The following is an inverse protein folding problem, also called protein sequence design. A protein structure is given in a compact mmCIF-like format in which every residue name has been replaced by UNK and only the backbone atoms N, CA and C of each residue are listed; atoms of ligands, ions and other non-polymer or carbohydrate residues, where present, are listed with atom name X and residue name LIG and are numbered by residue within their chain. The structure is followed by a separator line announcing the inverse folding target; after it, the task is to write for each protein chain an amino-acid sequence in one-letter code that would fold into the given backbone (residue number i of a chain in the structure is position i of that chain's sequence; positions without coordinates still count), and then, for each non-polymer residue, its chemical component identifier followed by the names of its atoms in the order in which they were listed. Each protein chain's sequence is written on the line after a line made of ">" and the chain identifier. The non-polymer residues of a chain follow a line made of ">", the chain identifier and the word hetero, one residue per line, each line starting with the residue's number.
data_IF_449620573527
#
_entry.id   IF_449620573527
#
_cell.length_a   1.000
_cell.length_b   1.000
_cell.length_c   1.000
_cell.angle_alpha   90.00
_cell.angle_beta   90.00
_cell.angle_gamma   90.00
#
_symmetry.space_group_name_H-M   'P 1'
#
loop_
_entity.id
_entity.type
_entity.pdbx_description
1 polymer ?
#
# COMPACT_ATOMS: atom_id res chain seq x y z
N UNK A 1 -13.28 -20.66 0.02
CA UNK A 1 -12.64 -20.66 -1.26
C UNK A 1 -11.89 -19.53 -1.02
N UNK A 2 -12.66 -18.41 -1.34
CA UNK A 2 -12.23 -16.72 -1.27
C UNK A 2 -11.30 -16.07 -0.95
N UNK A 3 -11.41 -16.18 0.58
CA UNK A 3 -10.46 -15.72 2.18
C UNK A 3 -9.85 -16.65 1.78
N UNK A 4 -8.98 -17.60 1.44
CA UNK A 4 -7.48 -18.44 1.17
C UNK A 4 -7.19 -18.07 0.01
N UNK A 5 -7.42 -18.00 -0.82
CA UNK A 5 -6.92 -18.16 -2.50
C UNK A 5 -7.13 -16.82 -3.12
N UNK A 6 -8.34 -15.56 -2.58
CA UNK A 6 -7.57 -14.47 -3.07
C UNK A 6 -7.51 -13.12 -2.19
N UNK A 7 -7.82 -13.26 -0.96
CA UNK A 7 -7.29 -12.33 -0.20
C UNK A 7 -6.29 -12.94 1.20
N UNK A 8 -5.78 -13.63 1.23
CA UNK A 8 -4.75 -14.10 1.75
C UNK A 8 -5.44 -14.35 3.66
N UNK A 9 -6.79 -14.48 3.70
CA UNK A 9 -7.29 -14.33 5.08
C UNK A 9 -7.72 -15.61 5.54
N UNK A 10 -7.42 -16.85 5.05
CA UNK A 10 -8.16 -17.68 4.88
C UNK A 10 -8.74 -18.32 6.59
N UNK A 11 -8.18 -17.71 7.38
CA UNK A 11 -8.92 -17.75 8.93
C UNK A 11 -9.72 -16.62 9.39
N UNK A 12 -9.94 -15.54 8.62
CA UNK A 12 -11.00 -14.99 9.41
C UNK A 12 -11.98 -14.99 9.73
N UNK A 13 -12.82 -15.90 9.53
CA UNK A 13 -14.23 -16.44 10.24
C UNK A 13 -13.79 -17.00 11.56
N UNK A 14 -12.93 -18.10 11.52
CA UNK A 14 -12.12 -18.59 13.07
C UNK A 14 -11.44 -17.53 14.04
N UNK A 15 -11.15 -16.43 13.63
CA UNK A 15 -10.37 -15.39 14.28
C UNK A 15 -11.99 -14.42 14.53
N UNK A 16 -12.99 -14.15 13.97
CA UNK A 16 -13.89 -13.25 14.41
C UNK A 16 -15.00 -14.30 15.11
N UNK A 17 -14.84 -15.39 14.74
CA UNK A 17 -15.60 -16.38 15.97
C UNK A 17 -15.11 -16.09 17.09
N UNK A 18 -13.50 -16.28 17.39
CA UNK A 18 -13.15 -15.81 18.77
C UNK A 18 -13.26 -14.81 19.64
N UNK A 19 -13.13 -13.83 18.56
CA UNK A 19 -13.54 -12.68 18.74
C UNK A 19 -15.05 -12.58 19.55
N UNK A 20 -15.93 -12.56 18.91
CA UNK A 20 -17.36 -12.98 19.38
C UNK A 20 -17.46 -13.77 20.50
N UNK A 21 -17.10 -14.70 20.56
CA UNK A 21 -17.15 -15.77 21.99
C UNK A 21 -16.41 -14.60 23.11
N UNK A 22 -15.30 -14.19 22.87
CA UNK A 22 -14.73 -13.22 24.10
C UNK A 22 -15.88 -12.29 24.45
N UNK A 23 -16.16 -11.50 23.37
CA UNK A 23 -16.78 -10.21 24.11
C UNK A 23 -18.94 -11.48 24.26
N UNK A 24 -18.79 -11.99 24.94
CA UNK A 24 -19.90 -13.06 25.17
C UNK A 24 -21.36 -13.33 24.14
N UNK A 25 -20.93 -13.01 22.90
CA UNK A 25 -21.87 -12.96 22.24
C UNK A 25 -21.80 -14.23 21.28
N UNK A 26 -23.41 -14.93 20.71
CA UNK A 26 -23.12 -15.84 19.83
C UNK A 26 -22.08 -16.03 18.67
N UNK A 27 -21.19 -17.12 18.38
CA UNK A 27 -20.00 -17.58 17.66
C UNK A 27 -20.64 -18.32 16.91
N UNK A 28 -21.24 -18.88 16.14
CA UNK A 28 -21.30 -19.54 14.78
C UNK A 28 -21.42 -19.58 13.97
N UNK A 29 -21.48 -19.70 12.68
CA UNK A 29 -21.23 -18.95 11.70
C UNK A 29 -22.03 -18.18 11.02
N UNK A 30 -23.61 -18.54 11.23
CA UNK A 30 -24.81 -17.34 10.66
C UNK A 30 -24.33 -16.20 12.04
N UNK A 31 -23.85 -16.15 13.24
CA UNK A 31 -23.71 -14.64 13.52
C UNK A 31 -22.57 -14.34 13.35
N UNK A 32 -21.41 -15.56 12.68
CA UNK A 32 -20.26 -14.42 11.84
C UNK A 32 -20.53 -13.97 11.26
N UNK A 33 -20.99 -14.04 10.30
CA UNK A 33 -21.93 -13.62 8.82
C UNK A 33 -22.20 -12.39 8.77
N UNK A 34 -23.55 -12.61 10.26
CA UNK A 34 -24.22 -11.35 10.41
C UNK A 34 -23.21 -10.31 10.81
N UNK A 35 -22.41 -10.56 11.60
CA UNK A 35 -21.44 -9.76 12.34
C UNK A 35 -20.82 -8.72 11.57
N UNK A 36 -20.29 -10.03 9.95
CA UNK A 36 -19.71 -8.73 9.79
C UNK A 36 -20.54 -8.13 8.35
N UNK A 37 -22.06 -8.37 8.43
CA UNK A 37 -22.81 -7.62 7.62
C UNK A 37 -22.75 -6.14 8.48
N UNK A 38 -23.22 -6.34 10.06
CA UNK A 38 -23.37 -5.57 11.00
C UNK A 38 -22.13 -4.59 10.40
N UNK A 39 -21.16 -4.87 10.13
CA UNK A 39 -20.27 -3.85 10.52
C UNK A 39 -19.83 -3.19 9.55
N UNK A 40 -20.15 -3.57 8.32
CA UNK A 40 -20.51 -3.17 6.93
C UNK A 40 -21.79 -1.74 7.02
N UNK A 41 -23.13 -2.94 7.50
CA UNK A 41 -24.15 -1.59 7.38
C UNK A 41 -24.02 -0.14 7.65
N UNK A 42 -25.23 0.81 7.16
CA UNK A 42 -25.08 2.05 7.90
C UNK A 42 -25.12 1.93 9.03
N UNK A 43 -24.08 2.89 9.24
CA UNK A 43 -23.84 3.01 11.52
C UNK A 43 -23.25 1.73 11.68
N UNK A 44 -22.55 0.96 11.17
CA UNK A 44 -21.26 -0.10 11.26
C UNK A 44 -20.43 0.29 11.58
N UNK A 45 -19.53 -0.88 12.54
CA UNK A 45 -18.13 -0.53 12.90
C UNK A 45 -17.37 0.04 11.72
N UNK A 46 -17.48 -0.82 10.77
CA UNK A 46 -16.49 -0.31 9.82
C UNK A 46 -16.81 1.03 9.01
N UNK A 47 -18.41 0.61 8.76
CA UNK A 47 -18.87 1.90 7.78
C UNK A 47 -18.21 3.30 8.30
N UNK A 48 -18.49 3.16 9.74
CA UNK A 48 -18.25 4.79 10.76
C UNK A 48 -16.84 4.84 10.41
N UNK A 49 -15.76 3.59 10.96
CA UNK A 49 -14.17 3.75 10.14
C UNK A 49 -14.04 4.31 9.11
N UNK A 50 -14.90 3.77 7.95
CA UNK A 50 -14.17 4.44 6.50
C UNK A 50 -14.63 5.27 6.11
N UNK A 51 -16.30 5.86 7.07
CA UNK A 51 -16.29 7.48 6.66
C UNK A 51 -15.82 8.41 7.29
N UNK A 52 -14.81 7.90 8.20
CA UNK A 52 -13.51 8.75 8.68
C UNK A 52 -12.23 9.00 8.11
N UNK A 53 -11.99 7.86 7.12
CA UNK A 53 -11.04 7.84 6.09
C UNK A 53 -10.99 8.65 4.92
N UNK A 54 -9.55 9.22 4.33
CA UNK A 54 -9.28 9.67 3.03
C UNK A 54 -8.17 8.61 2.07
N UNK A 55 -9.34 8.98 0.96
CA UNK A 55 -8.44 8.64 0.15
C UNK A 55 -6.67 8.87 -0.15
N UNK A 56 -6.82 10.31 -0.32
CA UNK A 56 -5.32 10.93 -0.10
C UNK A 56 -5.21 11.40 0.99
N UNK A 57 -3.94 11.77 1.44
CA UNK A 57 -3.83 12.61 2.66
C UNK A 57 -2.15 13.08 2.16
N UNK A 58 -2.26 14.73 2.37
CA UNK A 58 -1.00 15.49 2.34
C UNK A 58 -0.65 16.20 3.67
N UNK A 59 0.61 16.09 4.24
CA UNK A 59 1.11 16.79 5.09
C UNK A 59 2.58 17.20 4.80
N UNK A 60 2.60 18.69 4.37
CA UNK A 60 3.85 19.23 4.05
C UNK A 60 4.32 18.93 2.61
N UNK A 61 5.52 18.34 2.24
CA UNK A 61 6.21 17.53 1.20
C UNK A 61 6.03 16.07 0.95
N UNK A 62 4.81 15.01 2.47
CA UNK A 62 4.58 13.91 1.88
C UNK A 62 3.07 13.46 1.32
N UNK A 63 3.18 12.60 0.68
CA UNK A 63 1.59 12.50 0.18
C UNK A 63 1.69 11.11 0.87
N UNK A 64 0.66 10.42 1.23
CA UNK A 64 -0.11 9.49 1.57
C UNK A 64 -1.32 8.77 0.76
N UNK A 65 -1.23 7.66 0.11
CA UNK A 65 -2.61 7.45 0.01
C UNK A 65 -2.36 5.44 -0.35
N UNK A 66 -3.77 4.65 -0.45
CA UNK A 66 -3.54 3.09 0.21
C UNK A 66 -2.61 2.48 -0.80
N UNK A 67 -2.20 3.07 -2.31
CA UNK A 67 -1.90 1.54 -3.23
C UNK A 67 -0.97 2.50 -3.84
N UNK A 68 -1.16 3.06 -4.48
CA UNK A 68 -0.16 4.23 -5.58
C UNK A 68 -0.55 5.25 -6.27
N UNK A 69 -0.02 6.04 -6.45
CA UNK A 69 0.07 7.16 -7.26
C UNK A 69 1.08 6.68 -8.48
N UNK A 70 -0.22 6.98 -9.99
CA UNK A 70 0.05 6.69 -11.08
C UNK A 70 0.57 7.44 -11.93
N UNK A 71 0.79 7.31 -13.31
CA UNK A 71 0.20 8.38 -14.34
C UNK A 71 -0.94 8.30 -14.95
N UNK A 72 -1.70 7.40 -14.36
CA UNK A 72 -3.45 7.12 -14.48
C UNK A 72 -3.55 7.83 -13.32
N UNK A 73 -3.84 7.78 -11.99
CA UNK A 73 -4.51 8.03 -11.71
C UNK A 73 -4.41 9.36 -10.76
N UNK A 74 -2.90 10.03 -11.07
CA UNK A 74 -2.51 11.62 -10.38
C UNK A 74 -3.14 12.56 -11.31
N UNK A 75 -4.51 12.65 -10.86
CA UNK A 75 -5.25 13.77 -11.50
C UNK A 75 -6.58 13.28 -11.70
N UNK A 76 -7.12 12.08 -11.59
CA UNK A 76 -8.08 11.07 -11.63
C UNK A 76 -8.95 11.28 -10.81
N UNK A 77 -10.08 11.59 -11.01
CA UNK A 77 -11.05 11.05 -9.82
C UNK A 77 -12.52 11.12 -10.90
N UNK A 78 -13.11 9.46 -9.98
CA UNK A 78 -14.72 8.98 -11.20
C UNK A 78 -15.58 10.37 -11.74
N UNK A 79 -15.96 10.03 -12.25
CA UNK A 79 -16.91 11.13 -13.05
C UNK A 79 -16.48 12.59 -13.32
N UNK A 80 -15.29 12.77 -13.22
CA UNK A 80 -15.04 14.31 -13.49
C UNK A 80 -13.72 14.42 -14.15
N UNK A 81 -13.68 15.49 -14.48
CA UNK A 81 -12.49 16.25 -15.70
C UNK A 81 -11.14 15.97 -14.83
N UNK A 82 -9.80 15.70 -15.68
CA UNK A 82 -8.90 14.86 -14.58
C UNK A 82 -8.15 17.05 -14.53
N UNK A 83 -7.53 17.03 -13.47
CA UNK A 83 -7.11 17.70 -12.54
C UNK A 83 -5.60 17.69 -12.84
N UNK A 84 -5.23 19.26 -13.31
CA UNK A 84 -3.60 19.13 -13.06
C UNK A 84 -3.17 19.70 -11.99
N UNK A 85 -3.85 20.26 -11.02
CA UNK A 85 -3.40 20.78 -9.73
C UNK A 85 -3.08 19.34 -8.73
N UNK A 86 -2.20 19.20 -8.44
CA UNK A 86 -2.31 17.82 -7.12
C UNK A 86 -3.20 18.36 -5.74
N UNK A 87 -3.13 19.64 -5.28
CA UNK A 87 -3.65 19.75 -4.00
C UNK A 87 -5.48 19.66 -4.32
N UNK A 88 -5.76 19.96 -5.72
CA UNK A 88 -6.88 20.21 -6.02
C UNK A 88 -7.24 18.82 -6.29
N UNK A 89 -6.69 18.06 -7.15
CA UNK A 89 -7.10 16.32 -7.13
C UNK A 89 -7.03 15.78 -5.71
N UNK A 90 -6.18 15.60 -5.03
CA UNK A 90 -6.49 15.43 -3.54
C UNK A 90 -7.91 15.57 -2.91
N UNK A 91 -8.25 17.43 -2.48
CA UNK A 91 -9.57 17.53 -2.35
C UNK A 91 -10.48 16.75 -2.75
N UNK A 92 -10.51 16.86 -4.34
CA UNK A 92 -11.55 16.36 -5.04
C UNK A 92 -11.54 14.58 -4.81
N UNK A 93 -10.30 14.05 -4.91
CA UNK A 93 -10.80 12.40 -4.47
C UNK A 93 -11.57 12.29 -3.45
N UNK A 94 -10.92 12.86 -1.93
CA UNK A 94 -11.71 13.02 -0.98
C UNK A 94 -12.83 13.29 -0.58
N UNK A 95 -13.36 14.57 -2.01
CA UNK A 95 -15.31 14.98 -1.69
C UNK A 95 -15.42 13.81 -2.25
N UNK A 96 -15.45 13.31 -3.38
CA UNK A 96 -15.96 12.23 -4.10
C UNK A 96 -15.93 10.88 -3.15
N UNK A 97 -14.80 10.40 -2.37
CA UNK A 97 -15.02 9.42 -0.91
C UNK A 97 -16.15 9.64 -0.10
N UNK A 98 -16.07 10.74 0.07
CA UNK A 98 -16.96 11.02 1.42
C UNK A 98 -18.83 11.33 0.68
N UNK A 99 -18.72 12.04 -0.62
CA UNK A 99 -20.24 11.97 -1.29
C UNK A 99 -20.47 11.20 -1.35
N UNK A 100 -19.93 9.45 -1.93
CA UNK A 100 -19.95 7.80 -1.91
C UNK A 100 -20.44 7.47 -0.88
N UNK A 101 -19.43 7.65 0.65
CA UNK A 101 -20.50 7.09 1.63
C UNK A 101 -21.22 7.76 2.56
N UNK A 102 -21.74 8.47 2.32
CA UNK A 102 -23.12 10.07 2.39
C UNK A 102 -24.05 8.91 2.00
N UNK A 103 -23.29 8.91 0.05
CA UNK A 103 -24.90 7.71 -0.36
C UNK A 103 -25.09 6.61 -0.14
N UNK A 104 -23.63 5.74 0.30
CA UNK A 104 -24.02 4.39 1.05
C UNK A 104 -24.64 4.65 2.48
N UNK A 105 -24.65 5.52 3.07
CA UNK A 105 -25.12 5.75 4.44
C UNK A 105 -26.82 6.19 4.31
N UNK A 106 -27.10 7.06 3.76
CA UNK A 106 -28.46 7.40 3.17
C UNK A 106 -28.95 6.00 2.21
N UNK A 107 -28.53 5.40 1.82
CA UNK A 107 -29.10 3.79 1.03
C UNK A 107 -29.71 4.84 -0.08
N UNK A 108 -29.08 5.55 -0.69
CA UNK A 108 -29.29 6.12 -2.15
C UNK A 108 -29.15 5.92 -3.06
N UNK A 109 -30.44 5.49 -3.96
CA UNK A 109 -30.23 4.84 -4.85
C UNK A 109 -30.56 5.63 -6.12
N UNK A 110 -30.33 6.11 -7.01
CA UNK A 110 -30.05 6.65 -8.27
C UNK A 110 -30.40 5.90 -9.88
N UNK A 111 -31.66 5.73 -10.39
CA UNK A 111 -32.50 4.80 -11.51
C UNK A 111 -31.97 3.65 -11.87
N UNK A 112 -32.05 3.15 -10.63
CA UNK A 112 -31.90 1.56 -9.84
C UNK A 112 -30.21 1.27 -9.35
N UNK A 113 -29.40 1.68 -9.48
CA UNK A 113 -28.27 1.81 -8.93
C UNK A 113 -27.51 2.67 -7.79
N UNK A 114 -27.04 2.14 -7.09
CA UNK A 114 -26.44 2.61 -5.79
C UNK A 114 -25.73 3.78 -5.86
N UNK A 115 -26.25 4.61 -5.23
CA UNK A 115 -25.29 5.90 -5.18
C UNK A 115 -23.50 6.02 -5.01
N UNK A 116 -23.15 4.69 -4.03
CA UNK A 116 -21.80 4.47 -3.73
C UNK A 116 -21.08 3.95 -4.95
N UNK A 117 -21.71 3.05 -5.70
CA UNK A 117 -21.29 2.03 -6.63
C UNK A 117 -19.77 2.33 -7.76
N UNK A 118 -20.04 4.49 -8.16
CA UNK A 118 -18.71 4.15 -8.32
C UNK A 118 -17.18 4.28 -7.34
N UNK A 119 -17.51 3.97 -6.67
CA UNK A 119 -16.78 3.91 -5.21
C UNK A 119 -16.22 2.09 -5.33
N UNK A 120 -16.96 1.65 -4.80
CA UNK A 120 -16.63 0.28 -5.16
C UNK A 120 -15.99 -0.35 -6.53
N UNK A 121 -16.54 0.36 -7.94
CA UNK A 121 -15.53 0.07 -8.60
C UNK A 121 -13.97 0.41 -8.49
N UNK A 122 -13.77 1.90 -8.00
CA UNK A 122 -12.89 2.47 -8.23
C UNK A 122 -12.05 1.64 -6.71
N UNK A 123 -12.22 1.32 -5.83
CA UNK A 123 -11.35 0.32 -4.87
C UNK A 123 -11.49 -1.29 -5.39
N UNK A 124 -11.97 -1.35 -6.67
CA UNK A 124 -11.61 -2.71 -7.17
C UNK A 124 -11.16 -2.85 -8.41
N UNK A 125 -9.65 -4.16 -8.82
CA UNK A 125 -8.98 -4.47 -9.61
C UNK A 125 -9.85 -4.48 -10.99
N UNK A 126 -9.17 -3.92 -12.22
CA UNK A 126 -9.83 -3.85 -13.51
C UNK A 126 -9.92 -5.67 -13.74
N UNK A 127 -11.16 -6.18 -14.50
CA UNK A 127 -11.66 -7.37 -14.62
C UNK A 127 -10.72 -8.08 -15.61
N UNK A 128 -9.98 -8.92 -14.72
CA UNK A 128 -9.11 -10.26 -15.45
C UNK A 128 -7.65 -9.30 -15.13
N UNK A 129 -7.49 -8.78 -13.96
CA UNK A 129 -6.31 -8.07 -13.85
C UNK A 129 -5.75 -8.19 -12.12
N UNK A 130 -4.75 -7.82 -11.60
CA UNK A 130 -4.77 -7.55 -10.17
C UNK A 130 -4.43 -6.01 -9.72
N UNK A 131 -4.95 -5.28 -10.70
CA UNK A 131 -4.41 -3.69 -10.60
C UNK A 131 -5.77 -3.00 -11.14
N UNK A 132 -5.95 -1.81 -10.71
CA UNK A 132 -6.22 -0.74 -11.84
C UNK A 132 -6.13 0.47 -11.50
N UNK A 133 -4.61 1.09 -11.92
CA UNK A 133 -3.77 1.96 -12.54
C UNK A 133 -4.46 3.33 -12.68
N UNK A 134 -5.66 3.36 -13.18
CA UNK A 134 -6.66 4.71 -12.16
C UNK A 134 -6.66 5.07 -10.97
N UNK A 135 -6.61 3.74 -10.04
CA UNK A 135 -6.79 4.02 -8.86
C UNK A 135 -5.82 3.99 -7.88
N UNK A 136 -6.22 5.11 -6.73
CA UNK A 136 -5.19 5.21 -5.38
C UNK A 136 -4.79 3.89 -4.72
N UNK A 137 -5.98 2.85 -4.88
CA UNK A 137 -6.36 2.06 -3.84
C UNK A 137 -5.41 0.79 -4.02
N UNK A 138 -5.91 0.96 -5.71
CA UNK A 138 -5.32 -0.79 -6.52
C UNK A 138 -4.41 -0.28 -7.56
N UNK A 139 -3.90 0.75 -7.65
CA UNK A 139 -2.52 0.90 -8.20
C UNK A 139 -1.46 0.12 -7.72
N UNK A 140 -0.80 -0.34 -8.80
CA UNK A 140 0.34 -0.93 -8.25
C UNK A 140 2.11 -0.30 -8.39
N UNK A 141 3.01 0.06 -7.47
CA UNK A 141 4.09 0.33 -7.98
C UNK A 141 4.94 -0.89 -7.80
N UNK A 142 4.91 -1.90 -8.09
CA UNK A 142 5.85 -3.00 -8.61
C UNK A 142 5.60 -3.29 -9.92
N UNK A 143 6.69 -4.24 -10.28
CA UNK A 143 6.69 -5.07 -11.82
C UNK A 143 5.69 -6.67 -11.56
N UNK A 144 5.43 -7.29 -12.56
CA UNK A 144 5.12 -8.82 -12.72
C UNK A 144 5.22 -9.39 -11.17
N UNK A 145 6.68 -9.53 -10.57
CA UNK A 145 7.04 -10.56 -9.44
C UNK A 145 7.10 -9.60 -8.16
N UNK A 146 6.16 -8.21 -8.35
CA UNK A 146 6.09 -7.57 -6.84
C UNK A 146 7.06 -7.08 -7.01
N UNK A 147 8.33 -7.06 -7.41
CA UNK A 147 9.32 -6.18 -6.93
C UNK A 147 9.05 -4.51 -7.25
N UNK A 148 9.20 -3.64 -5.78
CA UNK A 148 9.55 -2.65 -6.26
C UNK A 148 9.63 -1.33 -7.42
N UNK A 149 8.96 -0.52 -7.60
CA UNK A 149 9.28 0.59 -8.67
C UNK A 149 8.81 2.00 -8.01
N UNK A 150 9.25 2.63 -8.95
CA UNK A 150 9.46 4.32 -9.03
C UNK A 150 7.89 4.28 -9.69
N UNK A 151 7.17 5.56 -9.32
CA UNK A 151 6.11 6.10 -9.90
C UNK A 151 7.41 6.34 -11.13
N UNK A 152 6.05 6.69 -12.35
CA UNK A 152 7.03 6.53 -13.70
C UNK A 152 7.23 8.24 -13.68
N UNK A 153 8.21 8.94 -14.77
CA UNK A 153 9.07 10.05 -14.61
C UNK A 153 7.78 10.98 -14.50
N UNK A 154 6.76 10.89 -15.53
CA UNK A 154 5.79 12.26 -15.73
C UNK A 154 5.15 12.22 -14.07
N UNK A 155 4.42 11.45 -13.40
CA UNK A 155 4.08 11.04 -12.38
C UNK A 155 5.10 11.95 -10.94
N UNK A 156 6.05 11.71 -11.32
CA UNK A 156 7.28 12.29 -10.00
C UNK A 156 7.62 13.79 -10.42
N UNK A 157 7.78 13.72 -12.21
CA UNK A 157 7.56 15.17 -12.23
C UNK A 157 6.59 16.27 -11.90
N UNK A 158 5.53 15.88 -12.23
CA UNK A 158 4.30 16.78 -11.36
C UNK A 158 4.19 16.67 -9.55
N UNK A 159 4.13 15.74 -9.52
CA UNK A 159 4.46 15.38 -7.61
C UNK A 159 5.48 16.44 -7.32
N UNK A 160 6.69 16.38 -7.72
CA UNK A 160 7.99 17.53 -7.64
C UNK A 160 7.28 18.89 -7.91
N UNK A 161 6.31 18.93 -8.82
CA UNK A 161 6.00 20.39 -9.23
C UNK A 161 5.18 20.97 -8.24
N UNK A 162 4.29 19.86 -7.52
CA UNK A 162 3.87 20.43 -6.30
C UNK A 162 4.04 20.90 -5.11
N UNK A 163 5.69 20.21 -4.90
CA UNK A 163 6.10 20.36 -3.99
C UNK A 163 6.18 19.10 -2.66
N UNK A 164 5.99 17.93 -3.83
CA UNK A 164 5.93 16.31 -3.15
C UNK A 164 7.49 15.67 -3.36
N UNK A 165 8.17 15.49 -2.63
CA UNK A 165 8.89 14.71 -3.13
C UNK A 165 9.21 13.10 -1.87
N UNK A 166 8.18 13.17 -1.10
CA UNK A 166 8.01 11.79 -0.52
C UNK A 166 6.41 11.37 -0.69
N UNK A 167 6.34 9.90 -0.85
CA UNK A 167 4.90 9.32 -1.57
C UNK A 167 5.30 7.71 -0.53
N UNK A 168 3.87 7.48 0.24
CA UNK A 168 4.18 6.60 1.20
C UNK A 168 2.72 6.15 0.79
N UNK A 169 3.24 4.46 0.95
CA UNK A 169 1.72 3.60 0.09
C UNK A 169 1.86 2.18 0.70
N UNK A 170 0.70 1.57 0.79
CA UNK A 170 0.67 0.42 1.10
C UNK A 170 0.19 -0.46 0.45
N UNK A 171 -0.94 -1.31 0.60
CA UNK A 171 -1.79 -2.57 -0.66
C UNK A 171 -0.24 -3.68 -1.34
N UNK A 172 0.48 -3.34 -1.65
CA UNK A 172 1.47 -4.35 -2.36
C UNK A 172 2.16 -4.74 -1.45
N UNK A 173 2.53 -6.06 -1.34
CA UNK A 173 3.36 -6.46 0.09
C UNK A 173 4.92 -6.26 -0.53
N UNK A 174 5.88 -5.95 0.82
CA UNK A 174 7.15 -6.35 0.41
C UNK A 174 8.09 -7.03 1.02
N UNK A 175 7.92 -7.61 1.61
CA UNK A 175 8.50 -8.80 2.97
C UNK A 175 8.08 -8.13 4.06
N UNK A 176 8.96 -8.71 5.20
CA UNK A 176 9.23 -8.06 6.51
C UNK A 176 8.73 -7.01 7.28
N UNK A 177 9.43 -5.76 6.20
CA UNK A 177 9.91 -4.69 6.77
C UNK A 177 9.08 -3.44 5.38
N UNK A 178 9.36 -2.26 5.60
CA UNK A 178 8.56 -1.40 4.45
C UNK A 178 9.93 -1.57 3.34
N UNK A 179 9.67 -0.85 2.26
CA UNK A 179 10.99 -1.37 1.17
C UNK A 179 10.86 0.36 1.08
N UNK A 180 12.03 1.03 1.12
CA UNK A 180 11.98 2.71 0.83
C UNK A 180 12.90 2.11 -1.01
N UNK A 181 12.58 3.43 -1.31
CA UNK A 181 12.79 3.46 -3.25
C UNK A 181 12.94 4.75 -3.29
N UNK A 182 14.27 5.48 -3.76
CA UNK A 182 14.66 6.59 -4.07
C UNK A 182 15.49 7.08 -5.56
N UNK A 183 15.62 8.23 -5.94
CA UNK A 183 15.36 8.79 -6.94
C UNK A 183 15.59 10.18 -7.22
N UNK A 184 16.40 10.55 -7.49
CA UNK A 184 16.34 12.50 -7.64
C UNK A 184 16.07 13.22 -7.15
N UNK A 185 16.65 12.52 -5.52
CA UNK A 185 15.73 13.78 -4.16
C UNK A 185 14.12 13.26 -3.97
N UNK A 186 14.11 11.82 -4.80
CA UNK A 186 12.48 11.83 -4.39
C UNK A 186 12.37 10.40 -3.47
N UNK A 187 11.54 10.25 -2.54
CA UNK A 187 11.27 8.49 -1.53
C UNK A 187 10.30 8.25 -1.71
N UNK A 188 9.69 6.89 -2.49
CA UNK A 188 8.94 6.22 -2.10
C UNK A 188 8.85 5.28 -0.72
N UNK A 189 8.05 5.45 0.02
CA UNK A 189 7.91 3.82 0.79
C UNK A 189 6.94 3.25 0.71
N UNK A 190 6.89 2.05 0.86
CA UNK A 190 6.16 1.01 0.77
C UNK A 190 5.72 0.44 2.20
N UNK A 191 4.98 0.37 2.91
CA UNK A 191 5.01 -0.21 4.09
C UNK A 191 3.75 -1.31 4.27
N UNK A 192 3.73 -2.17 3.58
CA UNK A 192 2.60 -2.69 3.35
C UNK A 192 3.68 -4.26 3.62
N UNK A 193 3.42 -4.73 5.10
CA UNK A 193 3.77 -6.15 5.69
C UNK A 193 2.95 -7.50 5.63
N UNK A 194 1.84 -7.32 5.03
CA UNK A 194 0.94 -8.16 5.29
C UNK A 194 1.13 -9.90 4.62
N UNK A 195 1.99 -9.84 3.75
CA UNK A 195 2.52 -11.00 2.85
C UNK A 195 3.80 -10.97 4.09
N UNK A 196 4.50 -10.50 5.11
CA UNK A 196 5.38 -10.87 5.66
C UNK A 196 5.32 -12.08 6.42
N UNK A 197 6.73 -12.61 6.45
CA UNK A 197 7.18 -14.33 7.37
C UNK A 197 6.95 -14.43 8.46
N UNK A 198 7.17 -12.77 9.24
CA UNK A 198 6.30 -12.70 10.76
C UNK A 198 5.12 -11.78 10.72
N UNK A 199 4.27 -11.90 11.95
CA UNK A 199 3.16 -11.56 12.28
C UNK A 199 3.72 -10.35 13.42
N UNK A 200 4.43 -9.45 12.75
CA UNK A 200 4.71 -8.20 13.63
C UNK A 200 4.34 -7.08 12.91
N UNK A 201 3.72 -5.99 13.47
CA UNK A 201 4.07 -4.54 12.64
C UNK A 201 5.52 -3.91 13.10
N UNK A 202 5.67 -3.03 12.15
CA UNK A 202 6.77 -2.19 11.79
C UNK A 202 6.66 -0.75 12.38
N UNK A 203 7.53 -0.31 12.85
CA UNK A 203 7.51 1.28 13.23
C UNK A 203 8.09 2.16 11.78
N UNK A 204 7.22 3.17 11.77
CA UNK A 204 7.61 3.98 10.83
C UNK A 204 7.45 5.22 11.15
N UNK A 205 8.62 6.02 10.98
CA UNK A 205 8.91 7.55 11.87
C UNK A 205 8.95 8.37 10.41
N UNK A 206 8.29 9.68 10.40
CA UNK A 206 8.27 10.48 9.30
C UNK A 206 8.44 11.91 9.72
N UNK A 207 9.89 12.55 9.08
CA UNK A 207 9.59 14.17 9.92
C UNK A 207 10.17 14.53 8.00
N UNK A 208 10.53 16.11 8.28
CA UNK A 208 10.90 16.79 6.62
C UNK A 208 11.94 16.38 6.31
N UNK A 209 13.05 15.71 6.99
CA UNK A 209 14.13 14.95 6.23
C UNK A 209 14.39 14.17 6.23
N UNK A 210 13.71 13.04 6.90
CA UNK A 210 14.02 11.46 7.20
C UNK A 210 12.65 10.68 7.27
N UNK A 211 12.92 9.78 6.69
CA UNK A 211 12.00 8.10 6.77
C UNK A 211 12.98 7.67 7.73
N UNK A 212 12.15 7.09 8.73
CA UNK A 212 12.82 6.10 10.03
C UNK A 212 12.35 4.82 9.82
N UNK A 213 12.47 3.60 10.02
CA UNK A 213 11.95 2.41 10.32
C UNK A 213 12.78 1.34 11.43
N UNK A 214 12.05 0.44 11.74
CA UNK A 214 12.50 -0.39 12.46
C UNK A 214 11.17 -1.39 12.83
N UNK A 215 11.85 -3.20 12.80
CA UNK A 215 11.23 -4.27 12.40
C UNK A 215 11.91 -5.51 12.59
N UNK A 216 11.33 -6.24 12.31
CA UNK A 216 11.44 -7.78 12.36
C UNK A 216 12.08 -8.33 11.20
N UNK A 217 13.10 -8.90 10.63
CA UNK A 217 13.26 -9.75 9.37
C UNK A 217 13.28 -11.19 9.52
N UNK A 218 12.64 -11.98 8.95
CA UNK A 218 13.17 -13.57 8.41
C UNK A 218 13.80 -13.73 7.52
N UNK A 219 14.97 -14.26 7.53
CA UNK A 219 16.15 -14.85 6.59
C UNK A 219 15.54 -15.63 5.90
N UNK A 220 16.23 -16.06 4.53
CA UNK A 220 16.08 -17.27 3.86
C UNK A 220 16.26 -18.80 4.66
N UNK A 221 17.76 -18.43 5.29
CA UNK A 221 18.27 -19.63 6.03
C UNK A 221 17.38 -19.80 7.47
N UNK A 222 15.74 -19.29 7.73
CA UNK A 222 15.15 -19.27 8.93
C UNK A 222 15.84 -18.50 10.06
N UNK A 223 16.84 -17.73 10.16
CA UNK A 223 17.20 -16.63 11.22
C UNK A 223 16.35 -15.23 11.20
N UNK A 224 16.26 -14.49 12.46
CA UNK A 224 15.57 -13.49 12.33
C UNK A 224 16.62 -12.30 12.73
N UNK A 225 16.62 -11.12 12.52
CA UNK A 225 16.61 -10.17 12.95
C UNK A 225 15.98 -8.93 13.36
N UNK A 226 16.61 -8.18 14.46
CA UNK A 226 15.82 -6.86 14.24
C UNK A 226 16.84 -5.62 12.99
N UNK A 227 15.74 -5.27 12.54
CA UNK A 227 16.27 -4.24 11.75
C UNK A 227 15.83 -2.81 11.69
N UNK A 228 16.56 -1.75 11.64
CA UNK A 228 16.10 -0.46 11.20
C UNK A 228 17.29 0.14 10.33
N UNK A 229 16.46 1.18 9.88
CA UNK A 229 17.27 2.14 8.79
C UNK A 229 16.38 3.66 9.16
N UNK A 230 17.13 4.42 8.53
CA UNK A 230 16.85 5.87 8.59
C UNK A 230 17.81 5.92 6.68
N UNK A 231 17.11 6.92 6.18
CA UNK A 231 16.94 7.86 5.17
C UNK A 231 17.06 8.79 5.22
N UNK A 232 18.04 10.04 4.86
CA UNK A 232 18.06 11.39 4.85
C UNK A 232 18.24 11.47 3.09
N UNK A 233 17.91 12.98 3.15
CA UNK A 233 17.74 13.72 1.61
C UNK A 233 18.62 13.06 0.69
N UNK A 234 20.50 12.99 1.80
CA UNK A 234 21.10 12.54 0.80
C UNK A 234 21.18 11.40 0.58
N UNK A 235 22.06 11.02 -0.66
CA UNK A 235 21.77 9.91 -1.11
C UNK A 235 22.76 8.68 -0.35
N UNK A 236 21.95 7.36 -0.58
CA UNK A 236 22.65 6.67 0.08
C UNK A 236 22.67 4.54 -0.79
N UNK A 237 22.99 3.97 0.13
CA UNK A 237 22.57 2.01 -0.48
C UNK A 237 21.33 2.38 -0.21
N UNK A 238 20.75 2.15 1.03
CA UNK A 238 19.07 1.79 1.23
C UNK A 238 18.32 2.75 0.16
N UNK A 239 17.46 1.55 -0.78
CA UNK A 239 17.05 1.87 -1.51
C UNK A 239 17.26 2.41 -3.27
N UNK A 240 18.95 1.40 -3.16
CA UNK A 240 19.46 1.03 -3.92
C UNK A 240 18.86 -0.29 -4.84
N UNK A 241 19.18 -0.60 -5.87
CA UNK A 241 19.47 -2.29 -6.57
C UNK A 241 20.48 -2.59 -6.86
N UNK A 242 21.02 -3.75 -6.23
CA UNK A 242 21.77 -4.33 -7.20
C UNK A 242 21.64 -4.49 -8.21
N UNK A 243 23.38 -5.13 -8.84
CA UNK A 243 23.19 -5.94 -10.47
C UNK A 243 22.63 -7.32 -10.53
N UNK A 244 22.09 -8.06 -9.82
CA UNK A 244 20.44 -9.14 -9.65
C UNK A 244 19.68 -8.26 -9.07
N UNK A 245 19.37 -7.24 -9.54
CA UNK A 245 18.13 -6.94 -9.04
C UNK A 245 17.36 -6.81 -7.88
N UNK A 246 18.25 -6.76 -6.61
CA UNK A 246 17.82 -6.80 -6.03
C UNK A 246 18.08 -5.62 -4.39
N UNK A 247 16.83 -5.53 -3.73
CA UNK A 247 16.26 -4.03 -3.16
C UNK A 247 17.56 -4.05 -1.87
N UNK A 248 18.29 -3.37 -1.54
CA UNK A 248 18.94 -2.30 -0.07
C UNK A 248 17.70 -1.75 0.41
N UNK A 249 17.45 -2.89 1.65
CA UNK A 249 16.84 -2.23 2.81
C UNK A 249 17.07 -1.87 3.99
N UNK A 250 18.49 -2.71 4.39
CA UNK A 250 18.62 -2.15 5.32
C UNK A 250 20.30 -2.41 6.05
N UNK A 251 20.86 -1.51 6.31
CA UNK A 251 22.57 -1.89 7.16
C UNK A 251 22.32 -3.12 8.57
N UNK A 252 22.61 -4.19 8.41
CA UNK A 252 22.49 -5.08 9.43
C UNK A 252 24.00 -4.57 10.24
N UNK A 253 24.42 -5.12 11.35
CA UNK A 253 26.24 -5.75 12.20
C UNK A 253 26.43 -6.78 11.00
N UNK A 254 26.50 -7.03 10.10
CA UNK A 254 26.73 -8.68 9.52
C UNK A 254 26.99 -8.33 7.45
N UNK A 255 26.39 -7.19 7.36
CA UNK A 255 26.18 -6.64 6.15
C UNK A 255 25.28 -5.87 6.18
N UNK A 256 24.41 -6.30 4.46
CA UNK A 256 23.11 -5.75 4.20
C UNK A 256 22.60 -6.46 3.85
N UNK A 257 21.09 -6.17 4.31
CA UNK A 257 19.82 -6.40 4.00
C UNK A 257 19.29 -6.55 2.31
N UNK A 258 19.20 -7.78 2.12
CA UNK A 258 18.94 -7.53 0.27
C UNK A 258 17.19 -7.91 0.72
N UNK A 259 16.61 -7.96 -0.42
CA UNK A 259 15.40 -8.34 -0.56
C UNK A 259 14.97 -8.24 -2.41
N UNK A 260 13.73 -9.02 -2.73
CA UNK A 260 13.93 -9.69 -3.94
C UNK A 260 12.28 -10.30 -3.97
N UNK A 261 11.34 -9.78 -4.41
CA UNK A 261 10.27 -10.29 -4.94
C UNK A 261 10.50 -11.78 -5.79
N UNK A 262 9.45 -12.48 -5.66
CA UNK A 262 9.74 -13.82 -6.52
C UNK A 262 8.63 -14.50 -6.67
N UNK A 263 8.03 -15.22 -8.15
CA UNK A 263 6.91 -15.67 -8.47
C UNK A 263 6.19 -16.53 -7.32
N UNK A 264 4.94 -16.47 -7.60
CA UNK A 264 3.76 -17.12 -6.50
C UNK A 264 4.14 -15.95 -4.99
N UNK A 265 4.08 -15.12 -5.22
CA UNK A 265 4.18 -14.23 -3.68
C UNK A 265 5.18 -14.60 -2.80
N UNK A 266 6.04 -15.44 -3.21
CA UNK A 266 7.47 -15.16 -2.52
C UNK A 266 8.35 -14.16 -2.10
N UNK A 267 8.58 -14.60 -1.42
CA UNK A 267 10.27 -13.40 -1.02
C UNK A 267 11.55 -13.95 -0.95
N UNK A 268 12.54 -13.33 -1.07
CA UNK A 268 14.01 -13.67 -1.06
C UNK A 268 14.66 -12.17 0.20
N UNK A 269 14.69 -12.81 1.60
CA UNK A 269 15.21 -12.24 1.88
C UNK A 269 16.92 -12.72 2.89
N UNK A 270 17.77 -11.86 2.51
CA UNK A 270 19.23 -12.64 2.80
C UNK A 270 20.52 -10.97 3.18
N UNK A 271 21.55 -11.34 4.43
CA UNK A 271 22.06 -10.96 4.57
C UNK A 271 23.15 -10.91 3.71
N UNK A 272 23.97 -10.20 3.01
CA UNK A 272 25.51 -10.15 2.45
C UNK A 272 26.19 -9.26 3.04
N UNK A 273 27.20 -9.12 3.01
CA UNK A 273 28.63 -8.26 3.68
C UNK A 273 28.61 -7.22 2.36
N UNK A 274 28.90 -7.30 1.46
CA UNK A 274 28.97 -6.56 0.52
C UNK A 274 27.75 -6.68 -1.32
N UNK A 275 27.06 -5.69 -1.12
CA UNK A 275 25.47 -5.57 -1.85
C UNK A 275 26.18 -5.52 -3.72
N UNK A 276 27.59 -5.38 -3.27
CA UNK A 276 28.28 -5.15 -5.12
C UNK A 276 27.64 -3.71 -5.42
N UNK A 277 27.99 -3.19 -6.63
CA UNK A 277 27.90 -2.40 -7.42
C UNK A 277 25.94 -1.84 -7.00
N UNK A 278 25.81 -0.72 -6.91
CA UNK A 278 24.44 -0.15 -6.92
C UNK A 278 24.28 0.74 -7.88
N UNK A 279 22.75 0.40 -8.28
CA UNK A 279 21.84 1.34 -9.05
C UNK A 279 20.76 2.01 -8.22
N UNK A 280 20.41 2.90 -9.16
CA UNK A 280 18.96 3.78 -8.41
C UNK A 280 17.73 2.87 -9.62
N UNK A 281 16.66 2.59 -8.81
CA UNK A 281 15.68 1.83 -8.78
C UNK A 281 14.80 2.26 -9.83
N UNK A 282 14.35 1.32 -11.27
CA UNK A 282 13.58 1.60 -12.12
C UNK A 282 12.21 2.39 -12.02
N UNK A 283 11.62 2.81 -12.74
CA UNK A 283 10.11 3.48 -13.03
C UNK A 283 9.23 1.68 -13.34
N UNK A 284 7.89 1.83 -12.88
CA UNK A 284 6.97 1.11 -13.63
C UNK A 284 6.45 1.47 -14.74
N UNK A 285 6.91 0.80 -15.75
CA UNK A 285 6.19 1.02 -17.23
C UNK A 285 5.31 -0.01 -17.68
N UNK A 286 4.31 0.75 -18.17
CA UNK A 286 2.88 0.98 -18.38
C UNK A 286 3.05 -0.47 -19.72
N UNK A 287 4.39 -1.53 -19.80
CA UNK A 287 3.80 -2.94 -20.49
C UNK A 287 4.75 -3.68 -19.98
N UNK A 288 4.89 -3.41 -17.98
CA UNK A 288 5.32 -4.68 -17.14
C UNK A 288 3.98 -5.46 -17.33
N UNK A 289 3.65 -6.80 -17.22
CA UNK A 289 2.36 -7.05 -17.23
C UNK A 289 2.13 -7.53 -15.61
#
# INVERSE_FOLDING_TARGET
>A
WIFANTMGAREAFAHRATELAAEGRDADDEAVVRSFAEDVAPGGALATYLSACRLAHRVGRTLFVHGAVTAESLGSVPGRARLDDVDGWVAALNTFHAEQLDAFAEQRVVDGVPGWSALVAYQAPLPGTLAHQGSVVYGRLADAHNDPRLPERSALARLRAAGIDRLVVGHTPVGDVPAVLRRDGFTLVMADNSYGRLEHGTRLELDEHQVAWWGRCRLDDGSELSVGASVHDEPGAIGSVTAEGRLVKARTPEGWLLFRALPERRVEQVVVADPGPLAQPSDVRHTDP
#
